data_IF_596759047642
#
_entry.id   IF_596759047642
#
_cell.length_a   1.000
_cell.length_b   1.000
_cell.length_c   1.000
_cell.angle_alpha   90.00
_cell.angle_beta   90.00
_cell.angle_gamma   90.00
#
_symmetry.space_group_name_H-M   'P 1'
#
loop_
_entity.id
_entity.type
_entity.pdbx_description
1 polymer ?
#
# COMPACT_ATOMS: atom_id res chain seq x y z
N UNK A 1 25.15 -3.21 16.63
CA UNK A 1 24.80 -2.21 16.04
C UNK A 1 23.65 -3.25 15.11
N UNK A 2 22.24 -3.22 15.46
CA UNK A 2 21.21 -3.82 14.68
C UNK A 2 21.46 -3.22 13.67
N UNK A 3 21.31 -4.28 12.15
CA UNK A 3 21.02 -3.92 10.92
C UNK A 3 19.68 -3.06 10.36
N UNK A 4 19.63 -2.06 10.05
CA UNK A 4 18.78 -1.09 9.37
C UNK A 4 17.52 -1.84 8.26
N UNK A 5 16.58 -2.33 8.01
CA UNK A 5 15.46 -3.28 7.62
C UNK A 5 14.79 -1.70 7.31
N UNK A 6 14.38 -1.34 6.12
CA UNK A 6 13.44 -0.54 5.60
C UNK A 6 12.56 -1.01 4.40
N UNK A 7 11.58 -0.43 4.99
CA UNK A 7 10.20 -1.02 4.17
C UNK A 7 9.55 -0.24 3.40
N UNK A 8 9.40 -0.39 2.19
CA UNK A 8 8.52 0.41 1.53
C UNK A 8 7.31 0.55 1.22
N UNK A 9 5.84 0.84 1.08
CA UNK A 9 4.75 0.37 1.29
C UNK A 9 4.30 0.02 2.68
N UNK A 10 3.12 0.44 2.86
CA UNK A 10 2.72 -0.18 4.24
C UNK A 10 1.53 -1.34 4.32
N UNK A 11 1.09 -1.65 2.76
CA UNK A 11 -0.35 -2.15 3.15
C UNK A 11 0.03 -4.03 3.19
N UNK A 12 -0.41 -4.63 2.30
CA UNK A 12 -0.02 -5.88 2.69
C UNK A 12 1.25 -6.50 2.77
N UNK A 13 2.32 -6.57 1.37
CA UNK A 13 3.06 -7.43 1.52
C UNK A 13 4.77 -6.44 2.76
N UNK A 14 4.18 -5.18 2.44
CA UNK A 14 5.46 -4.56 3.24
C UNK A 14 5.04 -4.69 4.48
N UNK A 15 3.63 -4.62 5.75
CA UNK A 15 3.49 -5.14 6.99
C UNK A 15 3.59 -6.17 7.39
N UNK A 16 2.91 -7.20 6.46
CA UNK A 16 3.80 -8.69 6.64
C UNK A 16 5.42 -8.89 6.51
N UNK A 17 5.78 -8.20 6.07
CA UNK A 17 7.19 -8.62 6.15
C UNK A 17 7.90 -7.70 6.87
N UNK A 18 7.83 -6.45 7.66
CA UNK A 18 8.36 -5.72 8.67
C UNK A 18 7.45 -6.43 10.29
N UNK A 19 6.20 -7.03 10.14
CA UNK A 19 5.57 -7.57 11.55
C UNK A 19 6.60 -9.35 11.74
N UNK A 20 7.05 -9.54 11.11
CA UNK A 20 8.00 -10.95 10.40
C UNK A 20 9.51 -10.82 10.91
N UNK A 21 9.85 -9.61 10.22
CA UNK A 21 11.29 -9.25 10.58
C UNK A 21 11.46 -8.81 11.93
N UNK A 22 10.59 -7.58 12.58
CA UNK A 22 10.39 -7.44 14.30
C UNK A 22 10.36 -8.44 15.16
N UNK A 23 9.93 -9.96 14.66
CA UNK A 23 9.64 -11.26 15.38
C UNK A 23 11.10 -11.69 15.38
N UNK A 24 11.76 -11.63 14.45
CA UNK A 24 12.89 -12.76 14.45
C UNK A 24 13.59 -11.43 14.99
N UNK A 25 14.35 -10.13 14.94
CA UNK A 25 14.93 -9.21 15.44
C UNK A 25 14.01 -7.66 16.08
N UNK A 26 13.75 -7.40 17.80
CA UNK A 26 13.05 -6.65 17.93
C UNK A 26 13.51 -5.04 17.91
N UNK A 27 14.76 -5.22 17.31
CA UNK A 27 15.44 -3.89 17.23
C UNK A 27 15.37 -3.81 15.72
N UNK A 28 15.20 -4.26 14.85
CA UNK A 28 15.00 -3.73 12.98
C UNK A 28 13.94 -2.87 13.47
N UNK A 29 13.82 -1.77 11.90
CA UNK A 29 12.77 -1.96 11.24
C UNK A 29 12.28 -0.07 11.31
N UNK A 30 12.16 0.05 10.18
CA UNK A 30 11.49 1.54 9.38
C UNK A 30 10.63 1.17 8.50
N UNK A 31 8.98 1.44 8.32
CA UNK A 31 8.35 1.31 7.56
C UNK A 31 8.04 2.79 7.02
N UNK A 32 8.03 2.89 5.73
CA UNK A 32 7.49 3.99 5.47
C UNK A 32 5.99 4.03 4.53
N UNK A 33 5.17 4.82 4.37
CA UNK A 33 3.68 4.50 3.73
C UNK A 33 3.88 5.91 3.09
N UNK A 34 3.01 6.17 2.09
CA UNK A 34 2.39 7.62 1.46
C UNK A 34 1.36 7.37 1.86
N UNK A 35 0.46 6.83 2.29
CA UNK A 35 -0.68 7.14 2.59
C UNK A 35 -1.19 7.47 3.93
N UNK A 36 -2.13 7.34 4.87
CA UNK A 36 -2.79 7.42 5.83
C UNK A 36 -3.02 5.64 6.41
N UNK A 37 -2.98 5.16 5.35
CA UNK A 37 -3.80 3.87 6.19
C UNK A 37 -2.73 2.25 5.41
N UNK A 38 -2.35 1.77 5.99
CA UNK A 38 -2.07 0.40 6.15
C UNK A 38 -2.60 -0.82 6.29
N UNK A 39 -2.49 -2.05 6.01
CA UNK A 39 -3.03 -3.45 5.67
C UNK A 39 -4.45 -3.57 6.02
N UNK A 40 -4.69 -2.72 4.73
CA UNK A 40 -5.95 -2.62 4.27
C UNK A 40 -6.71 -3.79 3.67
N UNK A 41 -8.08 -4.07 3.09
CA UNK A 41 -8.46 -5.29 2.15
C UNK A 41 -8.72 -4.33 0.94
N UNK A 42 -7.79 -4.38 -0.30
CA UNK A 42 -8.21 -3.67 -1.38
C UNK A 42 -8.86 -4.73 -2.15
N UNK A 43 -8.56 -5.73 -1.65
CA UNK A 43 -9.65 -6.68 -2.69
C UNK A 43 -11.08 -6.62 -1.58
N UNK A 44 -11.36 -6.11 -0.83
CA UNK A 44 -12.45 -6.05 -0.25
C UNK A 44 -13.60 -4.49 -0.50
N UNK A 45 -12.59 -3.66 -1.11
CA UNK A 45 -13.23 -2.07 -1.51
C UNK A 45 -14.10 -2.41 -2.63
N UNK A 46 -14.81 -3.63 -3.86
CA UNK A 46 -15.98 -3.64 -4.50
C UNK A 46 -17.03 -4.15 -3.85
N UNK A 47 -16.42 -4.57 -2.54
CA UNK A 47 -17.98 -4.94 -1.74
C UNK A 47 -18.16 -3.56 -0.67
N UNK A 48 -17.80 -2.42 -0.57
CA UNK A 48 -17.63 -1.51 -0.44
C UNK A 48 -18.66 -0.32 -1.12
N UNK A 49 -18.28 -0.76 -2.28
CA UNK A 49 -18.68 0.11 -3.74
C UNK A 49 -19.82 -0.64 -3.76
N UNK A 50 -20.33 -1.49 -3.62
CA UNK A 50 -21.83 -2.30 -4.06
C UNK A 50 -22.30 -1.83 -2.64
N UNK A 51 -21.94 -1.62 -1.61
CA UNK A 51 -22.85 -1.32 -0.59
C UNK A 51 -23.01 -2.71 0.47
N UNK A 52 -22.01 -3.68 0.19
CA UNK A 52 -22.30 -4.65 1.12
C UNK A 52 -21.00 -4.78 2.30
N UNK A 53 -20.37 -3.76 2.24
CA UNK A 53 -19.52 -3.20 3.37
C UNK A 53 -20.13 -2.19 3.48
N UNK A 54 -19.97 -1.35 4.79
CA UNK A 54 -21.02 -0.33 4.95
C UNK A 54 -19.97 1.11 5.21
N UNK A 55 -18.96 0.66 6.10
CA UNK A 55 -18.07 1.36 6.65
C UNK A 55 -16.33 1.22 5.84
N UNK A 56 -15.71 2.24 5.26
CA UNK A 56 -14.40 2.00 4.83
C UNK A 56 -12.99 1.42 5.81
N UNK A 57 -13.53 2.00 7.25
CA UNK A 57 -13.02 1.35 8.31
C UNK A 57 -13.19 -0.36 8.62
N UNK A 58 -14.06 -0.91 7.78
CA UNK A 58 -14.15 -1.99 8.40
C UNK A 58 -13.27 -3.38 7.53
N UNK A 59 -12.56 -2.36 6.65
CA UNK A 59 -12.07 -3.09 5.42
C UNK A 59 -10.14 -2.91 5.89
N UNK A 60 -10.13 -2.40 7.21
CA UNK A 60 -8.71 -2.13 7.60
C UNK A 60 -8.19 -3.47 8.47
N UNK A 61 -7.47 -3.72 8.23
CA UNK A 61 -7.18 -5.52 8.80
C UNK A 61 -6.81 -5.31 10.59
N UNK A 62 -5.71 -4.26 10.21
CA UNK A 62 -4.50 -3.50 11.73
C UNK A 62 -4.22 -1.81 11.11
N UNK A 63 -4.67 -1.17 11.99
CA UNK A 63 -4.49 0.43 12.16
C UNK A 63 -2.80 0.66 11.78
N UNK A 64 -2.65 1.99 12.10
CA UNK A 64 -1.06 2.88 11.63
C UNK A 64 -0.73 2.86 13.44
N UNK A 65 -1.92 2.73 14.86
CA UNK A 65 -1.69 2.63 15.69
C UNK A 65 -1.30 1.50 16.64
N UNK A 66 -2.31 0.75 16.07
CA UNK A 66 -1.64 -1.08 16.52
C UNK A 66 -0.01 -1.38 16.00
N UNK A 67 0.07 -1.39 15.09
CA UNK A 67 1.57 -1.19 14.12
C UNK A 67 2.65 -0.85 14.95
N UNK A 68 2.22 0.95 15.50
CA UNK A 68 3.07 1.72 16.24
C UNK A 68 3.21 1.07 17.58
N UNK A 69 2.23 0.43 17.93
CA UNK A 69 2.04 0.93 19.82
C UNK A 69 1.84 -0.90 20.25
N UNK A 70 1.29 -2.00 19.30
CA UNK A 70 1.18 -3.09 19.83
C UNK A 70 2.01 -4.01 18.69
N UNK A 71 2.58 -3.61 18.05
CA UNK A 71 3.82 -4.45 17.18
C UNK A 71 5.14 -3.91 17.03
N UNK A 72 5.44 -2.86 17.63
CA UNK A 72 6.77 -2.09 17.93
C UNK A 72 7.31 -1.92 16.41
N UNK A 73 6.16 -1.21 15.72
CA UNK A 73 7.06 -0.95 14.22
C UNK A 73 7.28 0.38 14.25
N UNK A 74 8.59 0.63 14.00
CA UNK A 74 8.66 2.51 13.58
C UNK A 74 8.17 2.82 11.86
N UNK A 75 6.76 2.80 12.03
CA UNK A 75 5.73 2.90 11.10
C UNK A 75 5.26 4.55 10.75
N UNK A 76 6.41 5.18 9.57
CA UNK A 76 5.49 6.70 9.18
C UNK A 76 5.31 6.73 8.16
N UNK A 77 3.55 7.06 8.31
CA UNK A 77 2.59 7.36 7.63
C UNK A 77 2.48 8.58 6.58
N UNK A 78 2.07 8.75 5.66
CA UNK A 78 2.19 10.25 4.79
C UNK A 78 4.02 10.70 4.44
N UNK A 79 4.50 9.02 4.46
CA UNK A 79 5.99 9.60 3.70
C UNK A 79 6.08 8.92 2.41
N UNK A 80 6.50 9.64 1.43
CA UNK A 80 6.66 8.73 0.23
C UNK A 80 8.26 8.69 -0.11
N UNK A 81 8.48 7.01 -0.66
CA UNK A 81 10.14 7.10 -0.46
C UNK A 81 10.05 7.17 -2.30
N UNK A 82 11.02 8.28 -2.57
CA UNK A 82 10.37 9.03 -3.77
C UNK A 82 12.28 8.39 -4.56
N UNK A 83 12.68 7.83 -4.16
CA UNK A 83 14.27 7.93 -4.37
C UNK A 83 15.18 6.51 -3.55
N UNK A 84 15.70 5.73 -4.34
CA UNK A 84 16.78 4.86 -3.89
C UNK A 84 17.70 5.17 -4.53
N UNK A 85 19.51 5.05 -3.65
CA UNK A 85 20.78 4.88 -3.98
C UNK A 85 21.16 3.67 -3.28
N UNK A 86 21.89 2.73 -4.35
CA UNK A 86 21.91 1.61 -3.56
C UNK A 86 23.56 1.65 -3.79
N UNK A 87 24.34 2.48 -3.97
CA UNK A 87 25.92 2.54 -3.58
C UNK A 87 25.79 3.65 -2.87
N UNK A 88 25.48 4.39 -1.88
CA UNK A 88 24.93 4.90 -0.54
C UNK A 88 24.40 3.91 0.47
N UNK A 89 23.73 2.97 0.31
CA UNK A 89 22.74 2.32 0.60
C UNK A 89 21.59 3.61 1.54
N UNK A 90 20.82 4.27 1.16
CA UNK A 90 20.19 4.82 1.57
C UNK A 90 18.37 4.93 0.24
N UNK A 91 17.38 5.35 0.96
CA UNK A 91 16.37 5.90 0.31
C UNK A 91 16.05 7.49 0.59
N UNK A 92 15.82 8.36 -0.30
CA UNK A 92 15.09 9.37 -0.06
C UNK A 92 13.64 9.06 -0.07
N UNK A 93 13.34 10.37 1.26
CA UNK A 93 11.89 9.82 1.47
C UNK A 93 11.34 11.54 1.65
N UNK A 94 10.10 11.94 1.09
CA UNK A 94 9.33 12.99 1.00
C UNK A 94 8.35 13.18 1.94
N UNK A 95 8.08 14.16 2.80
CA UNK A 95 7.29 13.97 3.46
C UNK A 95 6.94 15.99 3.82
N UNK A 96 5.15 16.16 4.47
CA UNK A 96 4.97 17.91 4.47
C UNK A 96 5.89 18.80 3.43
N UNK A 97 6.47 18.04 2.16
CA UNK A 97 7.01 18.80 1.22
C UNK A 97 8.62 19.48 0.99
N UNK A 98 8.98 18.50 2.16
CA UNK A 98 10.29 18.59 2.51
C UNK A 98 10.86 17.04 2.01
N UNK A 99 12.14 17.05 1.84
CA UNK A 99 12.86 15.73 1.56
C UNK A 99 13.93 15.24 2.78
N UNK A 100 14.13 13.73 2.98
CA UNK A 100 15.52 13.27 3.66
C UNK A 100 16.45 11.93 3.35
N UNK A 101 17.21 11.70 3.53
CA UNK A 101 17.50 10.41 3.13
C UNK A 101 17.83 9.75 5.01
N UNK A 102 17.23 8.22 4.60
CA UNK A 102 17.06 7.03 5.07
C UNK A 102 18.12 6.37 4.99
N UNK A 103 19.33 6.03 5.77
CA UNK A 103 20.11 4.99 5.40
C UNK A 103 19.08 3.49 5.45
N UNK A 104 19.84 2.51 5.08
CA UNK A 104 19.55 0.79 5.00
C UNK A 104 20.54 0.21 5.03
N UNK A 105 20.59 -1.09 5.72
CA UNK A 105 21.60 -2.27 5.46
C UNK A 105 20.45 -3.24 4.62
N UNK A 106 19.29 -2.89 5.06
CA UNK A 106 18.39 -4.12 3.92
C UNK A 106 17.39 -3.73 3.35
N UNK A 107 16.75 -3.18 2.38
CA UNK A 107 15.69 -2.59 1.39
C UNK A 107 14.87 -3.39 1.02
N UNK A 108 13.29 -3.76 1.29
CA UNK A 108 12.05 -4.18 0.82
C UNK A 108 11.37 -2.95 0.38
N UNK A 109 11.59 -3.33 -1.35
CA UNK A 109 10.32 -2.59 -1.94
C UNK A 109 8.74 -3.13 -1.93
N UNK A 110 8.27 -2.90 -1.34
CA UNK A 110 6.73 -3.31 -1.48
C UNK A 110 5.68 -2.06 -1.70
N UNK A 111 5.68 -2.00 -2.87
CA UNK A 111 5.12 -0.10 -3.37
C UNK A 111 3.93 -1.21 -4.44
N UNK A 112 2.84 -0.38 -4.40
CA UNK A 112 1.89 -0.29 -5.27
C UNK A 112 2.75 0.41 -6.78
N UNK A 113 2.30 -0.64 -8.30
CA UNK A 113 2.47 -0.11 -9.35
C UNK A 113 1.01 0.87 -9.90
N UNK A 114 1.07 2.16 -9.84
CA UNK A 114 0.04 3.08 -10.52
C UNK A 114 0.63 3.35 -11.94
N UNK A 115 -0.57 3.00 -12.75
CA UNK A 115 -0.52 3.55 -13.70
C UNK A 115 -1.25 4.54 -14.03
N UNK A 116 -1.25 5.56 -13.43
CA UNK A 116 -1.89 6.92 -13.58
C UNK A 116 -3.41 7.56 -14.62
N UNK A 117 -4.19 6.01 -14.86
CA UNK A 117 -4.71 6.36 -15.44
C UNK A 117 -6.45 6.72 -14.99
N UNK A 118 -6.75 7.49 -15.81
CA UNK A 118 -8.42 8.49 -15.68
C UNK A 118 -9.25 6.99 -15.55
N UNK A 119 -10.77 7.08 -14.95
CA UNK A 119 -11.68 6.16 -14.74
C UNK A 119 -12.03 5.64 -16.14
N UNK A 120 -12.07 6.55 -17.13
CA UNK A 120 -12.25 6.42 -19.02
C UNK A 120 -11.01 5.30 -18.89
N UNK A 121 -10.13 5.54 -18.77
CA UNK A 121 -8.73 5.00 -19.23
C UNK A 121 -8.88 3.84 -18.56
N UNK A 122 -8.92 3.12 -17.08
CA UNK A 122 -9.18 1.69 -16.26
C UNK A 122 -10.11 1.05 -16.89
N UNK A 123 -11.42 1.88 -17.90
CA UNK A 123 -12.44 1.27 -18.18
C UNK A 123 -12.33 0.63 -19.60
N UNK A 124 -11.13 1.09 -19.90
CA UNK A 124 -11.24 0.85 -21.72
C UNK A 124 -9.70 0.12 -21.75
N UNK A 125 -9.24 -0.93 -20.22
CA UNK A 125 -8.36 -1.37 -20.24
C UNK A 125 -8.48 -3.32 -20.73
N UNK A 126 -7.79 -3.99 -21.58
CA UNK A 126 -8.23 -4.86 -21.74
C UNK A 126 -7.30 -5.88 -20.53
N UNK A 127 -7.96 -5.85 -19.74
CA UNK A 127 -7.42 -6.63 -18.57
C UNK A 127 -7.49 -8.54 -18.90
N UNK A 128 -6.53 -9.15 -18.41
CA UNK A 128 -6.28 -10.33 -18.79
C UNK A 128 -7.27 -11.38 -18.86
N UNK A 129 -8.26 -11.68 -19.84
CA UNK A 129 -9.09 -12.82 -19.98
C UNK A 129 -8.22 -14.25 -19.27
N UNK A 130 -8.45 -14.99 -18.43
CA UNK A 130 -7.98 -16.28 -18.42
C UNK A 130 -8.85 -16.88 -17.71
N UNK A 131 -9.98 -17.75 -17.95
CA UNK A 131 -10.66 -18.34 -17.16
C UNK A 131 -9.66 -20.12 -17.07
N UNK A 132 -9.72 -20.07 -15.69
CA UNK A 132 -10.75 -20.35 -14.90
C UNK A 132 -10.40 -19.67 -13.89
N UNK A 133 -9.34 -18.57 -14.24
CA UNK A 133 -8.75 -18.07 -12.62
C UNK A 133 -8.93 -16.09 -12.51
N UNK A 134 -9.47 -15.88 -14.22
CA UNK A 134 -10.31 -14.60 -14.17
C UNK A 134 -11.76 -14.53 -15.05
N UNK A 135 -12.59 -13.77 -14.49
CA UNK A 135 -13.85 -13.87 -15.45
C UNK A 135 -13.62 -13.26 -16.89
N UNK A 136 -14.89 -13.19 -17.58
CA UNK A 136 -14.96 -11.92 -18.47
C UNK A 136 -14.87 -10.48 -18.19
N UNK A 137 -15.18 -10.38 -17.29
CA UNK A 137 -15.10 -8.89 -17.03
C UNK A 137 -14.08 -9.02 -15.42
N UNK A 138 -13.19 -8.60 -15.91
CA UNK A 138 -12.38 -8.36 -14.05
C UNK A 138 -12.64 -7.27 -13.33
N UNK A 139 -12.87 -8.07 -12.14
CA UNK A 139 -13.86 -6.99 -11.37
C UNK A 139 -13.16 -5.51 -11.23
N UNK A 140 -12.11 -4.87 -11.96
CA UNK A 140 -11.97 -3.98 -11.46
C UNK A 140 -12.07 -2.94 -12.80
N UNK A 141 -13.09 -3.60 -14.18
CA UNK A 141 -13.62 -2.86 -14.56
C UNK A 141 -15.01 -2.64 -14.18
N UNK A 142 -16.20 -3.13 -13.77
CA UNK A 142 -17.06 -2.91 -13.11
C UNK A 142 -16.77 -1.73 -12.24
N UNK A 143 -15.91 -2.31 -10.92
CA UNK A 143 -16.14 -1.48 -10.24
C UNK A 143 -15.77 0.39 -10.98
N UNK A 144 -15.15 0.66 -11.91
CA UNK A 144 -14.71 1.51 -12.81
C UNK A 144 -16.02 2.00 -13.12
N UNK A 145 -17.01 1.13 -13.72
CA UNK A 145 -18.17 1.63 -14.51
C UNK A 145 -19.14 2.07 -13.44
N UNK A 146 -18.91 1.41 -11.83
CA UNK A 146 -20.42 2.08 -10.90
C UNK A 146 -19.76 3.60 -10.41
N UNK A 147 -18.09 3.34 -10.19
CA UNK A 147 -17.39 4.57 -9.70
C UNK A 147 -17.79 5.78 -10.74
N UNK A 148 -17.90 5.57 -12.21
CA UNK A 148 -17.88 6.59 -13.02
C UNK A 148 -19.26 7.19 -13.08
N UNK A 149 -20.66 6.17 -13.02
CA UNK A 149 -21.61 6.45 -12.40
C UNK A 149 -21.85 7.78 -11.35
N UNK A 150 -21.34 7.53 -10.17
CA UNK A 150 -21.78 8.36 -8.87
C UNK A 150 -20.75 9.63 -9.41
N UNK A 151 -19.50 9.23 -10.09
CA UNK A 151 -18.63 10.65 -10.17
C UNK A 151 -19.97 11.75 -11.43
N UNK A 152 -20.61 10.68 -12.47
CA UNK A 152 -21.64 11.40 -13.32
C UNK A 152 -22.47 11.95 -12.71
N UNK A 153 -22.74 11.59 -11.77
CA UNK A 153 -24.25 12.14 -10.77
C UNK A 153 -25.19 11.64 -10.98
N UNK A 154 -25.09 10.16 -11.69
CA UNK A 154 -26.06 9.08 -12.30
C UNK A 154 -26.49 8.03 -11.06
#
# INVERSE_FOLDING_TARGET
MSDTFVVTGGDAAGMSAASEAKREDPDLDVGFEKGEWVSYAACGMPYYVKGEVEDLQDLVAVTPEEFRNERDIDLWTGHEVVGIDPEAGSVTVEADGETFDQPYDHLLVATAFTAGMTEIGLRNTDLAYAPPFSPVWDSILPAAKVLGGKVAGE
#
